data_IF_838455217419
#
_entry.id   IF_838455217419
#
_cell.length_a   1.000
_cell.length_b   1.000
_cell.length_c   1.000
_cell.angle_alpha   90.00
_cell.angle_beta   90.00
_cell.angle_gamma   90.00
#
_symmetry.space_group_name_H-M   'P 1'
#
loop_
_entity.id
_entity.type
_entity.pdbx_description
1 polymer ?
#
# COMPACT_ATOMS: atom_id res chain seq x y z
N UNK A 1 -50.90 -8.96 47.49
CA UNK A 1 -49.37 -8.63 46.82
C UNK A 1 -48.64 -9.65 46.29
N UNK A 2 -48.76 -10.82 47.59
CA UNK A 2 -47.60 -11.46 46.36
C UNK A 2 -47.74 -12.07 45.23
N UNK A 3 -48.96 -12.04 44.69
CA UNK A 3 -49.40 -12.30 43.58
C UNK A 3 -49.12 -11.32 42.37
N UNK A 4 -49.53 -10.01 42.85
CA UNK A 4 -49.08 -8.75 42.28
C UNK A 4 -47.32 -9.09 41.72
N UNK A 5 -46.50 -9.28 42.56
CA UNK A 5 -45.23 -8.46 42.56
C UNK A 5 -44.76 -9.89 41.49
N UNK A 6 -45.32 -10.71 41.64
CA UNK A 6 -45.20 -12.38 40.81
C UNK A 6 -45.25 -11.93 39.43
N UNK A 7 -46.62 -11.48 39.03
CA UNK A 7 -46.89 -10.77 37.68
C UNK A 7 -45.86 -9.72 37.08
N UNK A 8 -45.90 -9.00 37.79
CA UNK A 8 -45.01 -7.56 37.67
C UNK A 8 -43.32 -8.21 37.16
N UNK A 9 -42.56 -8.86 38.03
CA UNK A 9 -41.54 -9.31 37.76
C UNK A 9 -41.39 -10.36 36.25
N UNK A 10 -42.58 -10.87 36.30
CA UNK A 10 -42.46 -11.89 34.66
C UNK A 10 -42.56 -10.87 33.89
N UNK A 11 -43.21 -9.81 33.72
CA UNK A 11 -43.79 -9.15 32.87
C UNK A 11 -42.23 -7.75 32.54
N UNK A 12 -41.09 -7.91 33.17
CA UNK A 12 -39.84 -7.10 33.94
C UNK A 12 -39.23 -7.90 32.90
N UNK A 13 -38.68 -9.15 33.26
CA UNK A 13 -38.13 -10.02 32.60
C UNK A 13 -38.36 -10.30 31.46
N UNK A 14 -39.37 -10.17 30.95
CA UNK A 14 -39.93 -10.36 28.97
C UNK A 14 -39.38 -9.21 29.00
N UNK A 15 -39.58 -8.06 28.81
CA UNK A 15 -39.09 -6.83 28.54
C UNK A 15 -37.74 -6.49 28.45
N UNK A 16 -37.09 -7.18 29.47
CA UNK A 16 -35.32 -7.11 29.73
C UNK A 16 -34.85 -7.92 28.77
N UNK A 17 -35.42 -9.45 28.81
CA UNK A 17 -35.08 -9.86 27.64
C UNK A 17 -35.15 -9.58 26.18
N UNK A 18 -36.04 -9.09 25.60
CA UNK A 18 -36.30 -8.53 24.35
C UNK A 18 -35.94 -7.05 24.29
N UNK A 19 -35.48 -6.36 25.41
CA UNK A 19 -34.45 -5.19 25.27
C UNK A 19 -32.86 -5.69 24.98
N UNK A 20 -32.21 -7.10 25.69
CA UNK A 20 -31.50 -7.51 25.59
C UNK A 20 -30.83 -8.41 24.37
N UNK A 21 -32.01 -8.87 23.69
CA UNK A 21 -32.08 -9.13 22.36
C UNK A 21 -32.23 -8.25 21.27
N UNK A 22 -32.72 -7.26 21.45
CA UNK A 22 -32.64 -5.96 20.57
C UNK A 22 -31.36 -5.69 20.48
N UNK A 23 -30.45 -5.16 21.53
CA UNK A 23 -29.05 -4.62 21.80
C UNK A 23 -28.14 -5.42 21.08
N UNK A 24 -28.49 -6.79 21.32
CA UNK A 24 -27.76 -7.96 20.54
C UNK A 24 -27.69 -7.86 19.11
N UNK A 25 -28.60 -7.50 18.46
CA UNK A 25 -28.92 -7.79 17.25
C UNK A 25 -28.52 -5.88 17.07
N UNK A 26 -28.29 -5.06 17.76
CA UNK A 26 -27.83 -3.72 17.02
C UNK A 26 -26.70 -3.85 16.99
N UNK A 27 -25.67 -4.75 17.85
CA UNK A 27 -24.24 -4.52 18.11
C UNK A 27 -24.17 -5.97 16.99
N UNK A 28 -24.95 -6.76 16.81
CA UNK A 28 -24.56 -7.49 15.27
C UNK A 28 -24.25 -6.91 14.12
N UNK A 29 -25.41 -5.82 13.40
CA UNK A 29 -25.58 -5.15 12.81
C UNK A 29 -24.14 -4.00 12.58
N UNK A 30 -24.09 -3.54 13.72
CA UNK A 30 -22.61 -2.16 13.95
C UNK A 30 -21.53 -2.92 13.67
N UNK A 31 -20.98 -4.04 14.11
CA UNK A 31 -19.96 -4.99 14.03
C UNK A 31 -19.76 -5.23 12.17
N UNK A 32 -20.85 -5.72 11.66
CA UNK A 32 -20.99 -5.91 9.86
C UNK A 32 -20.86 -4.66 9.18
N UNK A 33 -21.45 -3.68 9.91
CA UNK A 33 -21.36 -2.28 9.17
C UNK A 33 -19.61 -2.16 8.69
N UNK A 34 -18.55 -2.19 9.91
CA UNK A 34 -17.18 -2.46 9.99
C UNK A 34 -16.88 -3.15 8.98
N UNK A 35 -17.39 -4.03 7.74
CA UNK A 35 -16.52 -5.17 7.21
C UNK A 35 -17.01 -4.80 5.51
N UNK A 36 -15.91 -5.03 4.86
CA UNK A 36 -16.19 -4.79 3.38
C UNK A 36 -16.97 -6.46 3.08
N UNK A 37 -17.74 -6.32 1.93
CA UNK A 37 -18.61 -7.64 1.77
C UNK A 37 -17.71 -8.90 1.13
N UNK A 38 -18.82 -9.81 1.79
CA UNK A 38 -17.51 -10.94 1.23
C UNK A 38 -17.37 -10.79 -0.36
N UNK A 39 -18.41 -10.57 -1.27
CA UNK A 39 -17.89 -9.62 -2.92
C UNK A 39 -16.92 -9.28 -2.79
N UNK A 40 -16.86 -8.16 -2.31
CA UNK A 40 -15.72 -7.08 -2.60
C UNK A 40 -14.02 -7.40 -1.68
N UNK A 41 -14.04 -8.15 -0.99
CA UNK A 41 -13.07 -8.95 -0.42
C UNK A 41 -12.35 -10.17 -2.11
N UNK A 42 -13.39 -10.64 -2.17
CA UNK A 42 -12.91 -11.62 -3.22
C UNK A 42 -12.66 -11.03 -4.62
N UNK A 43 -13.25 -9.81 -4.68
CA UNK A 43 -12.94 -8.92 -6.28
C UNK A 43 -11.77 -8.06 -6.12
N UNK A 44 -11.54 -8.06 -4.81
CA UNK A 44 -10.01 -7.49 -4.31
C UNK A 44 -8.85 -8.05 -4.43
N UNK A 45 -9.24 -9.09 -4.04
CA UNK A 45 -8.16 -10.32 -3.72
C UNK A 45 -7.45 -10.46 -5.31
N UNK A 46 -8.65 -10.98 -6.03
CA UNK A 46 -8.60 -11.27 -7.21
C UNK A 46 -7.54 -9.90 -8.29
N UNK A 47 -8.37 -8.75 -8.44
CA UNK A 47 -7.12 -7.52 -8.67
C UNK A 47 -5.73 -7.39 -8.04
N UNK A 48 -5.45 -7.83 -7.32
CA UNK A 48 -4.60 -7.52 -6.59
C UNK A 48 -3.44 -8.41 -7.04
N UNK A 49 -3.80 -9.45 -6.77
CA UNK A 49 -3.01 -10.87 -7.48
C UNK A 49 -3.13 -10.77 -8.73
N UNK A 50 -3.72 -10.09 -9.64
CA UNK A 50 -3.97 -9.96 -11.50
C UNK A 50 -2.83 -9.15 -11.44
N UNK A 51 -2.76 -7.65 -11.01
CA UNK A 51 -2.00 -6.77 -10.64
C UNK A 51 -0.61 -7.22 -10.70
N UNK A 52 -0.27 -8.19 -9.88
CA UNK A 52 0.92 -8.75 -9.25
C UNK A 52 1.52 -9.46 -10.44
N UNK A 53 0.79 -10.55 -10.20
CA UNK A 53 1.00 -11.32 -11.86
C UNK A 53 1.72 -10.96 -12.82
N UNK A 54 0.90 -9.91 -13.33
CA UNK A 54 1.27 -9.03 -14.50
C UNK A 54 2.42 -7.98 -13.92
N UNK A 55 3.10 -7.47 -13.52
CA UNK A 55 4.20 -7.22 -12.95
C UNK A 55 5.39 -8.47 -12.99
N UNK A 56 4.62 -9.61 -13.04
CA UNK A 56 5.89 -10.81 -12.84
C UNK A 56 6.02 -10.96 -11.33
N UNK A 57 5.76 -11.07 -10.74
CA UNK A 57 6.00 -10.91 -9.02
C UNK A 57 4.47 -11.98 -8.85
N UNK A 58 4.41 -13.31 -9.27
CA UNK A 58 3.55 -13.90 -8.85
C UNK A 58 3.22 -13.96 -7.69
N UNK A 59 1.95 -14.04 -6.94
CA UNK A 59 1.86 -14.23 -5.09
C UNK A 59 1.14 -15.82 -5.52
N UNK A 60 1.69 -16.45 -4.36
CA UNK A 60 1.29 -17.48 -3.91
C UNK A 60 -0.16 -17.32 -3.04
N UNK A 61 -0.64 -16.45 -2.78
CA UNK A 61 -2.07 -16.12 -2.16
C UNK A 61 -2.38 -14.59 -1.49
N UNK A 62 -3.85 -14.21 -2.07
CA UNK A 62 -3.81 -12.89 -2.14
C UNK A 62 -4.84 -13.12 -0.72
N UNK A 63 -5.11 -12.64 0.30
CA UNK A 63 -6.22 -12.35 1.24
C UNK A 63 -6.80 -11.28 2.03
N UNK A 64 -7.69 -10.97 2.91
CA UNK A 64 -8.18 -9.60 3.52
C UNK A 64 -8.87 -10.22 4.12
N UNK A 65 -8.80 -9.62 5.72
CA UNK A 65 -9.97 -10.49 6.52
C UNK A 65 -11.27 -9.02 6.88
N UNK A 66 -11.20 -8.54 5.89
CA UNK A 66 -12.01 -7.10 5.59
C UNK A 66 -12.64 -6.30 6.35
N UNK A 67 -11.89 -6.55 7.81
CA UNK A 67 -11.85 -5.14 8.21
C UNK A 67 -11.61 -3.70 8.28
N UNK A 68 -12.49 -2.79 7.70
CA UNK A 68 -11.90 -1.68 7.94
C UNK A 68 -11.62 -1.11 9.15
N UNK A 69 -10.44 -0.29 8.76
CA UNK A 69 -9.99 0.35 10.11
C UNK A 69 -10.63 1.66 10.42
N UNK A 70 -10.92 1.80 12.12
CA UNK A 70 -11.66 3.05 12.39
C UNK A 70 -10.98 4.10 12.25
N UNK A 71 -11.88 5.09 12.43
CA UNK A 71 -11.52 6.62 12.32
C UNK A 71 -11.60 6.85 10.46
N UNK A 72 -12.23 6.00 9.25
CA UNK A 72 -12.45 6.62 8.17
C UNK A 72 -11.17 5.55 7.16
N UNK A 73 -11.32 4.53 8.10
CA UNK A 73 -9.69 4.01 7.92
C UNK A 73 -10.41 2.64 6.45
N UNK A 74 -8.73 2.41 6.08
CA UNK A 74 -9.56 1.46 4.58
C UNK A 74 -9.44 0.10 4.96
N UNK A 75 -9.20 -0.74 3.92
CA UNK A 75 -9.04 -2.42 3.82
C UNK A 75 -7.52 -2.51 3.88
N UNK A 76 -7.49 -3.56 4.34
CA UNK A 76 -5.62 -4.15 4.45
C UNK A 76 -5.44 -5.64 3.41
N UNK A 77 -5.04 -5.98 2.48
CA UNK A 77 -5.00 -6.73 1.92
C UNK A 77 -3.40 -7.27 2.23
N UNK A 78 -3.27 -9.01 2.17
CA UNK A 78 -2.26 -9.39 2.79
C UNK A 78 -1.58 -10.36 1.42
N UNK A 79 -0.43 -9.47 0.32
CA UNK A 79 0.04 -10.87 -0.38
C UNK A 79 1.22 -11.19 -0.24
N UNK A 80 1.14 -12.87 -0.14
CA UNK A 80 1.98 -13.80 0.18
C UNK A 80 2.97 -14.36 -0.92
N UNK A 81 4.07 -14.38 -0.70
CA UNK A 81 4.85 -14.19 -1.82
C UNK A 81 5.87 -15.96 -1.61
N UNK A 82 6.17 -16.71 -2.68
CA UNK A 82 6.86 -17.62 -2.29
C UNK A 82 8.27 -17.41 -1.82
N UNK A 83 9.50 -17.71 -1.15
CA UNK A 83 10.73 -17.33 -1.15
C UNK A 83 11.46 -17.32 -2.55
N UNK A 84 11.55 -18.33 -3.41
CA UNK A 84 11.82 -17.72 -4.63
C UNK A 84 11.72 -16.58 -5.54
N UNK A 85 10.39 -15.84 -5.41
CA UNK A 85 10.39 -14.54 -5.86
C UNK A 85 10.50 -13.21 -5.29
N UNK A 86 10.31 -13.64 -3.51
CA UNK A 86 11.81 -12.67 -2.75
C UNK A 86 12.95 -12.78 -3.26
N UNK A 87 12.96 -13.90 -3.41
CA UNK A 87 14.46 -13.75 -3.57
C UNK A 87 15.23 -13.65 -5.14
N UNK A 88 14.06 -13.35 -5.94
CA UNK A 88 14.56 -12.94 -7.04
C UNK A 88 14.36 -11.36 -7.40
N UNK A 89 13.45 -10.78 -6.46
CA UNK A 89 13.22 -9.18 -6.68
C UNK A 89 13.63 -8.34 -5.50
N UNK A 90 14.66 -7.57 -5.30
CA UNK A 90 14.86 -7.06 -4.26
C UNK A 90 13.80 -5.97 -3.88
N UNK A 91 12.68 -5.26 -4.63
CA UNK A 91 11.85 -4.51 -4.48
C UNK A 91 11.11 -5.20 -3.34
N UNK A 92 10.55 -6.03 -3.14
CA UNK A 92 10.44 -7.10 -2.46
C UNK A 92 10.81 -6.83 -0.68
N UNK A 93 12.24 -7.38 -0.88
CA UNK A 93 13.11 -7.58 0.00
C UNK A 93 13.11 -6.30 1.12
N UNK A 94 13.62 -5.18 0.76
CA UNK A 94 13.78 -3.61 0.74
C UNK A 94 12.17 -3.27 0.83
N UNK A 95 11.21 -3.71 0.57
CA UNK A 95 9.69 -3.42 0.56
C UNK A 95 9.42 -2.79 2.43
N UNK A 96 8.94 -2.00 2.88
CA UNK A 96 9.09 -0.64 4.40
C UNK A 96 7.43 -1.88 4.98
N UNK A 97 6.61 -2.83 3.97
CA UNK A 97 5.91 -3.45 4.05
C UNK A 97 5.72 -5.13 3.92
N UNK A 98 6.95 -5.33 3.87
CA UNK A 98 7.15 -6.83 4.08
C UNK A 98 7.55 -7.17 5.38
N UNK A 99 6.35 -8.23 5.64
CA UNK A 99 6.84 -8.82 7.21
C UNK A 99 6.83 -10.52 6.66
N UNK A 100 8.37 -11.17 7.11
CA UNK A 100 8.36 -12.02 6.33
C UNK A 100 8.12 -12.59 4.90
N UNK A 101 7.21 -13.54 4.28
CA UNK A 101 6.74 -13.54 3.00
C UNK A 101 5.55 -12.62 2.49
N UNK A 102 5.01 -12.01 3.33
CA UNK A 102 3.96 -11.03 3.53
C UNK A 102 3.78 -9.71 3.47
N UNK A 103 3.74 -9.21 2.30
CA UNK A 103 3.32 -8.15 1.78
C UNK A 103 2.36 -7.50 2.26
N UNK A 104 1.99 -6.14 2.87
CA UNK A 104 0.61 -5.70 3.02
C UNK A 104 0.36 -4.28 2.22
N UNK A 105 -0.83 -4.10 1.85
CA UNK A 105 -1.18 -3.78 0.79
C UNK A 105 -2.66 -2.93 1.27
N UNK A 106 -2.36 -1.33 1.69
CA UNK A 106 -3.72 -0.93 2.36
C UNK A 106 -4.25 0.20 0.93
N UNK A 107 -5.34 0.11 1.18
CA UNK A 107 -6.40 0.66 0.17
C UNK A 107 -7.69 1.02 0.81
N UNK A 108 -8.58 2.17 0.60
CA UNK A 108 -9.40 2.92 0.96
C UNK A 108 -10.52 2.00 0.92
N UNK A 109 -10.98 1.49 -0.22
CA UNK A 109 -12.20 0.49 -0.80
C UNK A 109 -11.13 -0.23 -1.44
N UNK A 110 -12.55 -1.86 -1.54
CA UNK A 110 -11.55 -2.95 -2.32
C UNK A 110 -11.62 -2.24 -4.07
N UNK A 111 -12.58 -1.21 -4.32
CA UNK A 111 -12.18 -1.10 -5.72
C UNK A 111 -11.39 0.05 -6.07
N UNK A 112 -10.39 0.44 -4.86
CA UNK A 112 -9.46 1.62 -5.27
C UNK A 112 -8.56 0.53 -5.54
N UNK A 113 -8.45 -0.69 -5.85
CA UNK A 113 -6.73 -1.20 -5.68
C UNK A 113 -6.25 -0.89 -7.34
N UNK A 114 -4.75 -0.09 -7.58
CA UNK A 114 -4.55 0.05 -8.42
C UNK A 114 -2.62 -0.02 -8.51
N UNK A 115 -2.16 0.30 -9.43
CA UNK A 115 -0.55 0.05 -9.37
C UNK A 115 -0.43 1.04 -8.74
N UNK A 116 -0.85 2.36 -8.76
CA UNK A 116 -0.36 3.09 -7.83
C UNK A 116 -0.06 3.40 -6.23
N UNK A 117 -1.87 2.17 -5.93
CA UNK A 117 -1.73 1.61 -4.54
C UNK A 117 -0.96 0.30 -4.59
N UNK A 118 -0.49 -0.27 -5.41
CA UNK A 118 0.29 -1.23 -5.55
C UNK A 118 2.07 -0.57 -4.89
N UNK A 119 2.44 0.56 -5.89
CA UNK A 119 3.61 1.35 -5.68
C UNK A 119 3.24 1.65 -4.18
N UNK A 120 2.19 2.85 -3.64
CA UNK A 120 2.38 3.43 -2.52
C UNK A 120 2.75 2.27 -1.57
N UNK A 121 2.48 0.99 -1.52
CA UNK A 121 2.70 -0.13 -0.62
C UNK A 121 3.78 -0.45 -0.70
N UNK A 122 4.59 -1.02 -1.82
CA UNK A 122 5.57 -2.00 -2.46
C UNK A 122 7.05 -1.12 -2.41
N UNK A 123 6.81 0.41 -2.81
CA UNK A 123 8.29 0.71 -2.61
C UNK A 123 8.46 1.63 -1.75
N UNK A 124 9.65 1.99 -1.01
CA UNK A 124 9.88 2.57 0.26
C UNK A 124 10.19 4.19 -0.29
N UNK A 125 8.93 4.93 0.46
CA UNK A 125 9.02 6.41 -0.19
C UNK A 125 10.29 7.48 -0.05
N UNK A 126 11.24 6.91 0.76
CA UNK A 126 12.50 7.93 1.42
C UNK A 126 13.13 7.37 -0.57
N UNK A 127 13.50 6.69 -1.16
CA UNK A 127 13.51 6.14 -2.23
C UNK A 127 12.44 6.91 -3.56
N UNK A 128 11.83 6.29 -3.01
CA UNK A 128 11.31 6.99 -4.46
C UNK A 128 11.11 8.43 -4.58
N UNK A 129 10.97 9.28 -3.76
CA UNK A 129 11.09 10.64 -2.92
C UNK A 129 12.87 11.21 -3.73
N UNK A 130 13.40 10.14 -3.30
CA UNK A 130 15.19 10.57 -3.89
C UNK A 130 15.14 10.52 -5.48
N UNK A 131 14.62 9.65 -6.11
CA UNK A 131 15.05 9.45 -7.53
C UNK A 131 13.71 10.93 -7.86
N UNK A 132 13.23 11.18 -7.37
CA UNK A 132 11.77 12.29 -7.69
C UNK A 132 13.18 13.41 -7.59
N UNK A 133 13.41 13.72 -7.01
CA UNK A 133 14.60 15.36 -6.54
C UNK A 133 15.85 14.61 -7.59
N UNK A 134 15.93 13.76 -7.43
CA UNK A 134 17.62 13.56 -8.69
C UNK A 134 17.20 13.68 -9.70
N UNK A 135 16.15 13.52 -10.35
CA UNK A 135 15.44 13.26 -11.70
C UNK A 135 14.76 15.36 -12.01
N UNK A 136 14.62 16.06 -10.76
CA UNK A 136 14.55 17.30 -10.79
C UNK A 136 15.94 17.74 -10.95
N UNK A 137 17.05 17.42 -9.95
CA UNK A 137 18.51 17.96 -10.87
C UNK A 137 18.59 17.39 -11.85
N UNK A 138 18.87 16.44 -12.32
CA UNK A 138 19.10 16.44 -13.62
C UNK A 138 17.92 17.52 -14.80
N UNK A 139 17.19 17.44 -14.54
CA UNK A 139 16.07 18.57 -15.57
C UNK A 139 16.41 19.95 -15.76
N UNK A 140 16.67 20.37 -14.31
CA UNK A 140 17.77 21.61 -14.22
C UNK A 140 19.03 21.61 -14.92
N UNK A 141 19.99 20.80 -14.95
CA UNK A 141 21.13 20.70 -15.24
C UNK A 141 21.12 21.10 -16.94
N UNK A 142 19.85 20.44 -17.36
CA UNK A 142 19.58 20.03 -18.55
C UNK A 142 18.82 21.52 -19.66
N UNK A 143 18.81 22.56 -18.85
CA UNK A 143 18.34 23.80 -19.08
C UNK A 143 16.40 23.49 -19.21
N UNK A 144 15.92 22.13 -18.84
CA UNK A 144 14.27 22.56 -18.83
C UNK A 144 13.94 23.55 -17.53
N UNK A 145 13.00 24.49 -17.66
CA UNK A 145 12.35 25.20 -16.84
C UNK A 145 12.35 24.45 -15.43
N UNK A 146 12.62 24.69 -14.87
CA UNK A 146 12.19 24.07 -13.57
C UNK A 146 11.01 25.36 -13.10
N UNK A 147 9.98 25.16 -12.83
CA UNK A 147 8.94 25.93 -12.53
C UNK A 147 9.05 24.91 -10.94
N UNK A 148 8.35 25.31 -10.09
CA UNK A 148 8.44 24.55 -8.57
C UNK A 148 7.79 23.00 -8.73
N UNK A 149 7.24 22.37 -10.21
CA UNK A 149 7.07 21.35 -10.45
C UNK A 149 8.22 20.21 -10.11
N UNK A 150 7.27 19.23 -8.92
CA UNK A 150 7.95 18.07 -8.56
C UNK A 150 8.03 16.97 -9.38
N UNK A 151 9.07 16.37 -9.86
CA UNK A 151 9.13 15.21 -10.99
C UNK A 151 8.72 14.23 -10.22
N UNK A 152 7.77 13.73 -11.03
CA UNK A 152 6.71 12.12 -10.65
C UNK A 152 6.95 11.02 -11.32
N UNK A 153 8.04 9.36 -10.33
CA UNK A 153 7.26 8.55 -11.42
C UNK A 153 6.11 8.15 -11.72
N UNK A 154 6.11 8.17 -12.94
CA UNK A 154 4.47 7.73 -13.53
C UNK A 154 4.43 6.18 -13.56
N UNK A 155 4.08 5.63 -13.09
CA UNK A 155 3.73 4.12 -12.69
C UNK A 155 2.15 3.75 -12.50
N UNK A 156 1.58 4.14 -13.63
CA UNK A 156 0.10 4.02 -13.44
C UNK A 156 -0.66 2.77 -14.43
N UNK A 157 0.42 2.39 -14.78
CA UNK A 157 -0.07 0.76 -15.84
C UNK A 157 0.77 -0.25 -15.27
N UNK A 158 0.73 -1.15 -15.83
CA UNK A 158 1.59 -2.70 -15.70
C UNK A 158 2.59 -2.43 -16.21
N UNK A 159 3.18 -1.59 -17.55
CA UNK A 159 4.33 -1.37 -18.25
C UNK A 159 5.40 -0.66 -17.52
N UNK A 160 4.49 0.54 -17.62
CA UNK A 160 5.14 2.19 -16.69
C UNK A 160 5.86 0.96 -14.86
N UNK A 161 4.56 0.38 -14.34
CA UNK A 161 4.96 -0.26 -13.22
C UNK A 161 6.17 -1.15 -13.20
N UNK A 162 6.44 -2.61 -14.42
CA UNK A 162 7.57 -2.80 -14.27
C UNK A 162 8.82 -2.80 -14.78
N UNK A 163 8.90 -1.63 -15.62
CA UNK A 163 10.49 -0.42 -16.18
C UNK A 163 10.40 0.05 -14.46
N UNK A 164 9.39 0.76 -13.83
CA UNK A 164 9.79 1.49 -12.38
C UNK A 164 10.66 0.12 -11.51
N UNK A 165 10.28 -0.97 -11.16
CA UNK A 165 10.64 -2.01 -10.52
C UNK A 165 11.81 -2.24 -10.67
N UNK A 166 11.87 -2.67 -11.97
CA UNK A 166 13.52 -2.72 -12.92
C UNK A 166 14.74 -1.53 -12.29
N UNK A 167 14.17 -0.28 -12.59
CA UNK A 167 15.02 1.13 -12.39
C UNK A 167 15.06 0.87 -10.74
N UNK A 168 14.29 1.15 -9.81
CA UNK A 168 13.76 1.18 -8.31
C UNK A 168 15.18 0.08 -7.83
N UNK A 169 14.76 -1.35 -8.45
CA UNK A 169 16.10 -2.34 -7.87
C UNK A 169 17.20 -2.22 -8.12
N UNK A 170 17.68 -1.39 -9.38
CA UNK A 170 18.94 -1.02 -9.90
C UNK A 170 18.78 0.08 -8.68
N UNK A 171 18.28 1.37 -8.25
CA UNK A 171 18.64 2.41 -7.60
C UNK A 171 19.25 1.82 -6.34
N UNK A 172 18.24 0.30 -5.46
CA UNK A 172 18.68 0.17 -4.12
C UNK A 172 19.68 -0.49 -4.05
N UNK A 173 20.95 -1.02 -5.36
CA UNK A 173 22.35 -1.39 -5.60
C UNK A 173 23.30 0.34 -5.16
N UNK A 174 22.57 1.17 -5.88
CA UNK A 174 23.83 2.39 -5.34
C UNK A 174 23.43 3.38 -4.28
N UNK A 175 22.51 3.32 -3.59
CA UNK A 175 22.11 4.28 -2.42
C UNK A 175 22.19 3.11 -0.92
N UNK A 176 22.39 3.89 -0.12
CA UNK A 176 22.29 3.42 1.86
C UNK A 176 20.69 3.89 1.55
N UNK A 177 19.57 3.19 2.67
CA UNK A 177 18.63 3.43 3.21
C UNK A 177 18.61 3.67 4.58
N UNK A 178 18.04 4.87 5.20
CA UNK A 178 18.45 5.05 6.85
C UNK A 178 16.69 4.88 7.13
N UNK A 179 16.82 3.94 7.92
CA UNK A 179 15.07 3.39 8.69
C UNK A 179 15.11 4.54 9.32
N UNK A 180 14.23 5.50 9.38
CA UNK A 180 13.44 6.76 10.52
C UNK A 180 11.97 6.05 10.79
N UNK A 181 11.61 5.14 10.91
CA UNK A 181 10.30 4.80 11.36
C UNK A 181 9.98 4.82 12.61
N UNK A 182 11.02 4.32 13.27
CA UNK A 182 10.98 5.03 15.08
C UNK A 182 10.84 6.30 15.28
N UNK A 183 10.83 7.35 14.82
CA UNK A 183 10.95 8.67 14.58
C UNK A 183 9.51 8.94 13.75
N UNK A 184 9.24 8.01 13.39
CA UNK A 184 7.87 8.63 12.04
C UNK A 184 8.37 9.70 10.97
N UNK A 185 9.21 9.65 10.39
CA UNK A 185 9.82 10.52 9.61
C UNK A 185 9.98 9.31 8.15
N UNK A 186 10.10 9.87 6.94
CA UNK A 186 10.48 8.94 5.53
C UNK A 186 12.42 8.92 5.92
N UNK A 187 12.40 7.89 5.33
CA UNK A 187 13.46 7.46 5.67
C UNK A 187 14.50 8.30 4.42
N UNK A 188 15.93 8.53 5.10
CA UNK A 188 16.48 8.90 4.51
C UNK A 188 17.71 8.15 3.49
N UNK A 189 17.86 8.35 2.43
CA UNK A 189 18.51 7.97 1.38
C UNK A 189 19.71 8.61 0.78
N UNK A 190 20.91 8.23 0.98
CA UNK A 190 21.85 8.57 0.43
C UNK A 190 22.79 7.81 -0.29
N UNK A 191 23.88 7.94 -1.63
CA UNK A 191 24.41 7.76 -2.32
C UNK A 191 25.49 6.82 -1.59
N UNK A 192 25.19 6.18 -1.92
CA UNK A 192 27.08 4.82 -1.77
C UNK A 192 28.07 5.61 -2.24
N UNK A 193 29.20 6.03 -1.83
CA UNK A 193 30.62 6.47 -1.89
C UNK A 193 30.77 5.81 -3.53
N UNK A 194 31.46 6.80 -4.77
CA UNK A 194 31.65 6.47 -5.77
C UNK A 194 30.53 6.05 -6.85
N UNK A 195 29.06 6.07 -6.75
CA UNK A 195 28.34 5.24 -7.50
C UNK A 195 27.68 6.94 -7.66
N UNK A 196 27.90 7.94 -7.96
CA UNK A 196 27.11 9.14 -7.88
C UNK A 196 27.34 9.49 -9.56
N UNK A 197 28.28 9.00 -10.67
CA UNK A 197 28.09 8.50 -12.04
C UNK A 197 27.15 7.54 -12.28
N UNK A 198 26.85 6.19 -11.36
CA UNK A 198 26.19 5.37 -11.77
C UNK A 198 24.43 5.22 -11.48
N UNK A 199 24.08 6.57 -11.07
CA UNK A 199 22.54 7.01 -10.18
C UNK A 199 22.65 8.08 -11.41
N UNK A 200 23.59 9.23 -11.45
CA UNK A 200 23.46 9.84 -12.68
C UNK A 200 22.77 9.17 -13.86
N UNK A 201 23.17 7.91 -14.11
CA UNK A 201 22.76 7.25 -15.56
C UNK A 201 21.55 6.60 -15.21
N UNK A 202 21.35 6.25 -14.11
CA UNK A 202 20.02 5.49 -14.18
C UNK A 202 18.65 6.85 -14.43
N UNK A 203 18.98 7.65 -13.97
CA UNK A 203 18.20 8.86 -13.48
C UNK A 203 17.87 9.21 -15.08
N UNK A 204 18.91 9.30 -16.02
CA UNK A 204 19.08 9.62 -17.39
C UNK A 204 18.09 8.72 -18.26
N UNK A 205 18.71 7.38 -18.41
CA UNK A 205 17.62 6.02 -18.45
C UNK A 205 16.50 6.10 -18.10
N UNK A 206 16.05 6.99 -16.82
CA UNK A 206 14.82 6.43 -16.12
C UNK A 206 14.00 7.79 -17.25
N UNK A 207 14.47 8.78 -17.41
CA UNK A 207 13.77 10.02 -18.46
C UNK A 207 13.51 9.14 -19.74
N UNK A 208 14.72 8.51 -20.43
CA UNK A 208 14.39 8.00 -21.73
C UNK A 208 13.37 6.77 -21.68
N UNK A 209 13.06 6.23 -21.02
CA UNK A 209 12.61 5.39 -20.07
C UNK A 209 10.78 5.76 -20.52
N UNK A 210 10.33 7.15 -20.41
CA UNK A 210 9.28 7.90 -20.21
C UNK A 210 9.07 7.68 -18.71
N UNK A 211 9.45 7.21 -17.66
CA UNK A 211 9.37 7.36 -16.24
C UNK A 211 9.26 8.62 -15.48
N UNK A 212 9.89 9.39 -15.94
CA UNK A 212 10.06 11.17 -15.29
C UNK A 212 8.88 11.92 -16.14
N UNK A 213 8.22 12.67 -15.46
CA UNK A 213 7.26 13.52 -15.99
C UNK A 213 7.54 15.12 -15.45
N UNK A 214 8.02 15.89 -15.90
CA UNK A 214 7.78 17.16 -15.53
C UNK A 214 6.36 17.33 -15.13
N UNK A 215 5.79 17.69 -13.79
CA UNK A 215 4.50 17.92 -13.52
C UNK A 215 3.86 19.48 -14.33
N UNK A 216 2.96 19.96 -15.13
CA UNK A 216 2.89 20.81 -15.75
C UNK A 216 3.47 21.31 -17.36
N UNK A 217 3.78 20.47 -17.66
CA UNK A 217 3.57 20.71 -19.10
C UNK A 217 2.70 21.26 -20.14
#
# INVERSE_FOLDING_TARGET
MKQFFKVLTRIILIICGVLCLLVALAFLILANLFKASPSDIREGNEALKQIFISLDLPPEKVESNGSYQFEGGGLDFYVTFSDEVIDSHPVLKESPNLTKNRLKVYVLQAGDISYRKVEDNLFNHGLSQFLEEEGEKYFRENGKKSNPSYTILTLNDSESMKKGIAFYEKALTLVDIQDNSAIKRIDTVTVKPGKEAELKQLIQDMDEAGLLIQKYQ
#
